data_IF_470256340795
#
_entry.id   IF_470256340795
#
_cell.length_a   1.000
_cell.length_b   1.000
_cell.length_c   1.000
_cell.angle_alpha   90.00
_cell.angle_beta   90.00
_cell.angle_gamma   90.00
#
_symmetry.space_group_name_H-M   'P 1'
#
loop_
_entity.id
_entity.type
_entity.pdbx_description
1 polymer ?
#
# COMPACT_ATOMS: atom_id res chain seq x y z
N UNK A 1 -6.06 13.30 1.54
CA UNK A 1 -6.01 12.14 0.97
C UNK A 1 -5.66 11.25 1.93
N UNK A 2 -6.00 9.85 1.82
CA UNK A 2 -5.35 8.83 2.50
C UNK A 2 -4.37 7.85 2.00
N UNK A 3 -3.59 7.54 2.50
CA UNK A 3 -2.47 6.70 1.72
C UNK A 3 -3.02 5.19 2.06
N UNK A 4 -2.78 4.25 0.99
CA UNK A 4 -3.21 2.87 1.31
C UNK A 4 -2.80 2.05 3.12
N UNK A 5 -1.74 2.34 3.67
CA UNK A 5 -1.48 2.30 4.80
C UNK A 5 -2.57 2.80 5.51
N UNK A 6 -2.51 3.81 5.99
CA UNK A 6 -4.00 4.69 6.60
C UNK A 6 -5.25 3.87 6.42
N UNK A 7 -5.46 3.52 5.27
CA UNK A 7 -6.74 3.07 4.84
C UNK A 7 -7.07 1.31 5.27
N UNK A 8 -6.08 0.87 5.22
CA UNK A 8 -5.64 -0.81 5.58
C UNK A 8 -5.29 -0.71 7.38
N UNK A 9 -4.96 0.42 8.13
CA UNK A 9 -5.38 0.17 9.44
C UNK A 9 -6.65 0.72 9.97
N UNK A 10 -7.29 1.61 9.46
CA UNK A 10 -8.33 1.73 9.73
C UNK A 10 -9.39 0.25 9.69
N UNK A 11 -9.22 -0.10 8.57
CA UNK A 11 -10.00 -1.50 8.39
C UNK A 11 -9.20 -2.64 9.48
N UNK A 12 -8.62 -2.55 10.32
CA UNK A 12 -7.55 -3.56 11.03
C UNK A 12 -8.78 -4.11 11.97
N UNK A 13 -8.86 -2.64 12.28
CA UNK A 13 -10.17 -2.99 13.65
C UNK A 13 -11.32 -3.77 13.44
N UNK A 14 -11.93 -3.76 12.01
CA UNK A 14 -13.30 -4.31 11.93
C UNK A 14 -12.63 -5.84 11.47
N UNK A 15 -11.29 -5.93 11.42
CA UNK A 15 -11.26 -7.64 10.64
C UNK A 15 -10.70 -7.76 12.27
N UNK A 16 -10.11 -7.27 13.48
CA UNK A 16 -10.06 -7.71 14.89
C UNK A 16 -11.58 -8.30 15.56
N UNK A 17 -12.48 -7.02 14.94
CA UNK A 17 -13.92 -7.53 15.61
C UNK A 17 -14.36 -8.36 15.13
N UNK A 18 -14.29 -9.06 13.87
CA UNK A 18 -14.70 -10.28 12.82
C UNK A 18 -14.25 -11.68 13.22
N UNK A 19 -12.88 -11.48 13.64
CA UNK A 19 -12.43 -12.70 14.04
C UNK A 19 -12.87 -12.68 15.43
N UNK A 20 -13.14 -11.91 16.23
CA UNK A 20 -13.37 -12.09 17.72
C UNK A 20 -14.86 -12.61 17.61
N UNK A 21 -15.65 -12.33 16.69
CA UNK A 21 -16.99 -13.16 16.56
C UNK A 21 -17.11 -13.93 15.68
N UNK A 22 -16.31 -14.39 15.03
CA UNK A 22 -15.90 -15.92 14.88
C UNK A 22 -15.22 -16.90 15.49
N UNK A 23 -14.86 -16.35 16.48
CA UNK A 23 -13.78 -17.61 17.18
C UNK A 23 -15.08 -17.15 18.33
N UNK A 24 -16.10 -16.32 18.90
CA UNK A 24 -16.80 -16.85 19.79
C UNK A 24 -18.24 -17.70 19.44
N UNK A 25 -18.42 -17.27 17.96
CA UNK A 25 -19.10 -18.66 17.22
C UNK A 25 -18.99 -19.64 17.51
N UNK A 26 -18.02 -20.01 17.08
CA UNK A 26 -17.04 -21.66 17.11
C UNK A 26 -16.98 -22.08 18.23
N UNK A 27 -16.33 -21.26 19.66
CA UNK A 27 -16.55 -21.63 20.97
C UNK A 27 -17.88 -22.26 21.26
N UNK A 28 -19.18 -21.23 21.12
CA UNK A 28 -20.52 -20.85 21.85
C UNK A 28 -21.32 -22.47 20.73
N UNK A 29 -20.51 -22.68 19.26
CA UNK A 29 -21.18 -24.10 18.94
C UNK A 29 -20.97 -25.65 19.41
N UNK A 30 -19.10 -25.28 19.54
CA UNK A 30 -18.87 -26.63 20.63
C UNK A 30 -19.58 -26.35 21.87
N UNK A 31 -19.58 -25.56 22.68
CA UNK A 31 -19.91 -25.70 23.85
C UNK A 31 -21.80 -26.13 24.09
N UNK A 32 -22.12 -25.88 22.85
CA UNK A 32 -23.67 -26.29 22.69
C UNK A 32 -23.69 -27.72 22.48
N UNK A 33 -22.87 -28.38 21.93
CA UNK A 33 -22.38 -29.61 21.23
C UNK A 33 -22.33 -30.74 21.78
N UNK A 34 -21.31 -30.26 22.79
CA UNK A 34 -20.21 -30.68 23.97
C UNK A 34 -20.66 -30.20 26.04
N UNK A 35 -21.95 -29.82 26.10
CA UNK A 35 -21.53 -29.36 26.95
C UNK A 35 -20.71 -29.58 28.47
N UNK A 36 -20.27 -31.13 28.49
CA UNK A 36 -18.56 -31.36 29.17
C UNK A 36 -17.63 -30.67 29.17
N UNK A 37 -17.28 -30.34 28.48
CA UNK A 37 -16.15 -29.37 27.35
C UNK A 37 -16.30 -28.50 28.69
N UNK A 38 -17.36 -27.26 28.04
CA UNK A 38 -17.69 -25.98 28.93
C UNK A 38 -17.48 -26.33 30.49
N UNK A 39 -18.06 -27.15 31.05
CA UNK A 39 -18.14 -27.53 32.46
C UNK A 39 -16.54 -27.45 32.80
N UNK A 40 -15.58 -28.48 32.20
CA UNK A 40 -14.04 -28.29 32.58
C UNK A 40 -14.00 -27.22 32.33
N UNK A 41 -14.08 -26.45 31.38
CA UNK A 41 -12.79 -25.17 30.88
C UNK A 41 -13.21 -24.27 31.29
N UNK A 42 -14.56 -24.35 32.42
CA UNK A 42 -14.78 -23.41 33.75
C UNK A 42 -14.40 -24.01 35.03
N UNK A 43 -14.19 -25.13 35.04
CA UNK A 43 -13.48 -25.89 35.89
C UNK A 43 -12.01 -25.46 36.09
N UNK A 44 -11.47 -25.18 34.92
CA UNK A 44 -10.07 -24.80 34.96
C UNK A 44 -9.84 -23.39 34.89
N UNK A 45 -10.67 -22.65 34.72
CA UNK A 45 -10.84 -20.98 34.94
C UNK A 45 -10.94 -20.41 36.43
N UNK A 46 -11.96 -21.29 37.57
CA UNK A 46 -12.12 -21.48 38.42
C UNK A 46 -10.61 -21.80 39.06
N UNK A 47 -9.49 -23.09 38.63
CA UNK A 47 -8.61 -23.89 39.52
C UNK A 47 -7.48 -22.55 39.35
N UNK A 48 -7.34 -22.31 38.01
CA UNK A 48 -6.10 -20.67 37.67
C UNK A 48 -6.17 -20.06 38.67
N UNK A 49 -7.30 -19.40 38.63
CA UNK A 49 -7.92 -18.18 39.57
C UNK A 49 -7.93 -18.79 40.99
N UNK A 50 -7.86 -19.57 41.41
CA UNK A 50 -7.55 -19.81 43.10
C UNK A 50 -6.27 -20.36 42.84
N UNK A 51 -5.72 -20.76 42.04
CA UNK A 51 -3.72 -21.12 42.30
C UNK A 51 -3.40 -19.21 41.95
N UNK A 52 -3.85 -18.31 41.11
CA UNK A 52 -3.44 -16.79 41.33
C UNK A 52 -3.23 -16.45 42.59
N UNK A 53 -4.38 -16.30 43.34
CA UNK A 53 -4.67 -16.31 44.71
C UNK A 53 -3.56 -16.72 45.70
N UNK A 54 -3.69 -18.16 45.73
CA UNK A 54 -2.42 -18.45 46.08
C UNK A 54 -0.84 -18.24 45.69
N UNK A 55 -0.94 -17.69 44.96
CA UNK A 55 0.63 -17.12 44.40
C UNK A 55 0.50 -15.94 45.20
N UNK A 56 -0.56 -15.14 45.48
CA UNK A 56 -0.42 -13.89 45.69
C UNK A 56 -0.13 -13.91 47.55
N UNK A 57 -0.77 -14.74 47.51
CA UNK A 57 -0.90 -15.19 49.27
C UNK A 57 0.87 -16.30 49.94
N UNK A 58 1.52 -16.64 48.68
CA UNK A 58 2.55 -16.94 48.86
C UNK A 58 2.25 -18.46 49.88
N UNK A 59 1.38 -19.17 49.68
CA UNK A 59 1.09 -20.63 49.66
C UNK A 59 1.86 -21.54 48.84
N UNK A 60 2.37 -21.98 49.15
CA UNK A 60 3.02 -23.56 48.19
C UNK A 60 2.39 -24.52 48.34
N UNK A 61 1.97 -24.99 49.23
CA UNK A 61 0.93 -26.13 49.14
C UNK A 61 -0.31 -26.03 48.53
N UNK A 62 -0.93 -25.18 48.82
CA UNK A 62 -2.10 -24.66 47.91
C UNK A 62 -1.69 -24.43 46.21
N UNK A 63 -0.50 -23.91 45.76
CA UNK A 63 -0.12 -24.07 44.56
C UNK A 63 -0.01 -24.59 44.12
N UNK A 64 0.71 -26.10 44.55
CA UNK A 64 1.23 -27.26 44.18
C UNK A 64 -0.31 -28.01 43.95
N UNK A 65 -1.44 -27.96 45.03
CA UNK A 65 -1.88 -28.79 44.96
C UNK A 65 -3.32 -28.53 43.51
N UNK A 66 -3.00 -26.90 43.06
CA UNK A 66 -3.80 -26.49 41.98
C UNK A 66 -2.80 -26.73 41.06
N UNK A 67 -1.73 -26.93 40.47
CA UNK A 67 -1.10 -27.34 39.54
C UNK A 67 -1.50 -28.82 39.19
N UNK A 68 -1.68 -29.67 40.00
CA UNK A 68 -1.92 -30.57 39.99
C UNK A 68 -3.25 -31.03 38.85
N UNK A 69 -4.68 -30.53 40.17
CA UNK A 69 -5.46 -30.23 39.41
C UNK A 69 -5.88 -29.43 38.11
N UNK A 70 -4.91 -28.56 37.68
CA UNK A 70 -5.02 -27.97 36.16
C UNK A 70 -4.76 -29.18 35.27
N UNK A 71 -3.31 -30.02 35.51
CA UNK A 71 -3.36 -31.22 34.99
C UNK A 71 -4.11 -32.26 34.88
N UNK A 72 -4.92 -32.87 36.02
CA UNK A 72 -5.98 -33.41 35.97
C UNK A 72 -7.22 -33.04 34.87
N UNK A 73 -7.61 -32.12 35.09
CA UNK A 73 -8.97 -31.42 34.25
C UNK A 73 -8.40 -30.98 32.66
N UNK A 74 -6.77 -30.60 32.61
CA UNK A 74 -6.33 -30.37 31.19
C UNK A 74 -6.54 -32.06 30.75
N UNK A 75 -5.95 -33.08 31.47
CA UNK A 75 -6.57 -34.35 30.67
C UNK A 75 -7.81 -34.82 30.30
N UNK A 76 -8.26 -34.24 31.08
CA UNK A 76 -10.05 -35.19 30.68
C UNK A 76 -10.73 -33.90 29.82
N UNK A 77 -10.42 -32.84 29.63
CA UNK A 77 -10.63 -31.96 28.35
C UNK A 77 -9.82 -32.45 26.99
N UNK A 78 -8.86 -32.91 27.25
CA UNK A 78 -7.84 -33.72 26.19
C UNK A 78 -8.74 -34.69 25.60
N UNK A 79 -8.99 -35.83 26.32
CA UNK A 79 -9.90 -36.85 26.31
C UNK A 79 -11.16 -36.61 25.46
N UNK A 80 -12.15 -35.89 26.21
CA UNK A 80 -13.31 -35.20 25.58
C UNK A 80 -13.46 -34.79 24.38
N UNK A 81 -12.25 -33.76 24.48
CA UNK A 81 -11.95 -33.51 22.40
C UNK A 81 -11.81 -34.58 21.61
N UNK A 82 -10.22 -35.13 21.66
CA UNK A 82 -9.83 -36.49 21.12
C UNK A 82 -11.23 -37.62 20.88
N UNK A 83 -11.94 -38.22 21.66
CA UNK A 83 -13.49 -38.94 21.47
C UNK A 83 -14.00 -38.39 20.81
N UNK A 84 -14.61 -36.87 20.75
CA UNK A 84 -15.42 -36.58 19.92
C UNK A 84 -14.85 -36.02 18.82
N UNK A 85 -13.66 -35.62 18.35
CA UNK A 85 -12.85 -35.29 16.91
C UNK A 85 -13.07 -33.87 17.03
N UNK A 86 -13.04 -33.01 18.42
CA UNK A 86 -13.19 -31.72 18.02
C UNK A 86 -11.67 -30.80 17.99
N UNK A 87 -11.32 -30.05 16.97
CA UNK A 87 -10.79 -28.99 16.62
C UNK A 87 -9.60 -28.13 17.61
N UNK A 88 -8.80 -29.05 18.26
CA UNK A 88 -8.10 -28.18 19.72
C UNK A 88 -7.56 -26.73 19.27
N UNK A 89 -7.84 -26.45 18.11
CA UNK A 89 -7.71 -24.67 17.87
C UNK A 89 -9.20 -24.23 18.05
N UNK A 90 -10.50 -24.83 17.93
CA UNK A 90 -11.66 -24.18 17.96
C UNK A 90 -11.98 -23.09 19.35
N UNK A 91 -11.47 -22.73 19.75
CA UNK A 91 -11.19 -21.49 20.57
C UNK A 91 -9.83 -20.33 20.67
N UNK A 92 -9.03 -20.91 19.56
CA UNK A 92 -7.84 -19.92 19.61
C UNK A 92 -8.36 -18.71 18.26
N UNK A 93 -7.40 -17.64 17.98
CA UNK A 93 -7.54 -16.99 17.09
C UNK A 93 -7.35 -17.92 16.00
N UNK A 94 -8.25 -17.50 15.24
CA UNK A 94 -7.49 -17.64 13.47
C UNK A 94 -7.33 -16.79 12.62
N UNK A 95 -6.61 -16.19 11.69
CA UNK A 95 -6.73 -15.17 10.87
C UNK A 95 -7.59 -15.59 9.55
N UNK A 96 -8.37 -14.40 9.27
CA UNK A 96 -9.05 -14.23 8.43
C UNK A 96 -8.45 -14.12 6.81
N UNK A 97 -7.18 -13.97 6.68
CA UNK A 97 -6.52 -14.03 5.61
C UNK A 97 -5.21 -14.56 5.90
N UNK A 98 -5.09 -15.98 5.49
CA UNK A 98 -4.10 -17.14 5.55
C UNK A 98 -2.83 -16.57 5.06
N UNK A 99 -2.99 -15.58 3.60
CA UNK A 99 -1.44 -14.92 2.55
C UNK A 99 -0.92 -13.85 3.76
N UNK A 100 -1.49 -13.14 4.28
CA UNK A 100 -0.70 -11.72 5.07
C UNK A 100 -0.69 -12.17 6.67
N UNK A 101 -1.74 -12.84 7.22
CA UNK A 101 -1.77 -13.39 8.58
C UNK A 101 -2.62 -12.14 9.44
N UNK A 102 -3.55 -11.00 8.61
CA UNK A 102 -4.42 -10.16 8.37
C UNK A 102 -3.50 -8.69 8.38
N UNK A 103 -2.42 -8.68 8.25
CA UNK A 103 -1.70 -7.63 8.26
C UNK A 103 -2.07 -6.69 7.11
N UNK A 104 -2.45 -7.10 5.92
CA UNK A 104 -3.01 -6.27 4.58
C UNK A 104 -1.94 -6.58 3.98
N UNK A 105 -0.63 -6.65 4.11
CA UNK A 105 0.58 -7.03 3.24
C UNK A 105 1.37 -8.33 3.39
N UNK A 106 1.73 -8.71 1.92
CA UNK A 106 2.62 -9.63 1.52
C UNK A 106 4.10 -9.23 1.09
N UNK A 107 4.83 -10.03 1.44
CA UNK A 107 5.96 -10.01 1.20
C UNK A 107 6.83 -11.31 0.29
N UNK A 108 7.05 -10.53 -0.99
CA UNK A 108 7.33 -11.41 -2.33
C UNK A 108 9.04 -11.83 -1.82
N UNK A 109 9.14 -13.24 -2.36
CA UNK A 109 10.42 -13.84 -2.34
C UNK A 109 11.49 -13.12 -3.00
N UNK A 110 11.38 -11.74 -3.79
CA UNK A 110 11.96 -11.07 -3.92
C UNK A 110 12.34 -9.65 -2.34
N UNK A 111 11.75 -9.86 -1.60
CA UNK A 111 11.84 -9.60 -0.57
C UNK A 111 10.61 -8.00 -0.70
N UNK A 112 10.32 -8.02 -1.96
CA UNK A 112 9.41 -6.99 -1.96
C UNK A 112 8.01 -6.74 -1.05
N UNK A 113 7.55 -5.54 -0.62
CA UNK A 113 6.09 -5.80 0.39
C UNK A 113 5.08 -5.18 -0.81
N UNK A 114 4.11 -5.75 -0.63
CA UNK A 114 2.87 -5.74 -1.80
C UNK A 114 1.37 -5.62 -0.58
N UNK A 115 0.78 -4.66 -1.09
CA UNK A 115 -0.71 -4.91 -0.43
C UNK A 115 -1.06 -6.21 -0.83
N UNK A 116 -2.16 -6.37 0.02
CA UNK A 116 -2.41 -8.30 -0.23
C UNK A 116 -4.19 -8.07 -0.88
N UNK A 117 -4.09 -9.30 -1.79
CA UNK A 117 -5.02 -9.39 -2.42
C UNK A 117 -6.58 -8.92 -1.56
N UNK A 118 -6.67 -9.32 -0.12
CA UNK A 118 -7.79 -9.32 0.46
C UNK A 118 -8.08 -7.76 0.77
N UNK A 119 -7.28 -7.12 0.70
CA UNK A 119 -7.07 -5.36 0.66
C UNK A 119 -7.68 -5.07 -0.94
N UNK A 120 -7.90 -5.15 -1.74
CA UNK A 120 -8.53 -5.04 -2.78
C UNK A 120 -9.48 -3.63 -3.00
N UNK A 121 -10.62 -3.51 -2.00
CA UNK A 121 -11.23 -2.55 -2.04
C UNK A 121 -10.42 -1.25 -1.36
N UNK A 122 -10.24 -1.30 -0.14
CA UNK A 122 -9.33 -0.23 -0.01
C UNK A 122 -8.03 0.26 -0.82
N UNK A 123 -7.36 -0.66 -1.55
CA UNK A 123 -6.45 -0.13 -2.81
C UNK A 123 -7.41 0.53 -4.19
N UNK A 124 -8.96 0.02 -4.08
CA UNK A 124 -9.27 0.42 -5.36
C UNK A 124 -9.60 2.16 -4.80
N UNK A 125 -10.63 2.29 -3.12
CA UNK A 125 -10.42 2.94 -2.64
C UNK A 125 -9.43 4.47 -3.34
N UNK A 126 -7.84 3.82 -2.80
CA UNK A 126 -6.51 4.73 -2.70
C UNK A 126 -6.44 5.26 -3.88
N UNK A 127 -6.66 4.14 -5.37
CA UNK A 127 -6.27 4.79 -6.56
C UNK A 127 -7.59 6.25 -6.92
N UNK A 128 -8.56 5.70 -6.37
CA UNK A 128 -9.85 7.14 -6.80
C UNK A 128 -9.33 8.37 -5.81
N UNK A 129 -9.31 8.11 -4.64
CA UNK A 129 -8.56 9.42 -4.19
C UNK A 129 -6.93 9.95 -4.71
N UNK A 130 -6.29 9.04 -5.85
CA UNK A 130 -4.96 9.59 -5.72
C UNK A 130 -5.16 10.19 -7.49
N UNK A 131 -5.98 10.38 -7.74
CA UNK A 131 -6.06 11.24 -9.12
C UNK A 131 -6.48 10.10 -9.94
N UNK A 132 -6.77 8.87 -9.97
CA UNK A 132 -6.88 7.99 -10.75
C UNK A 132 -8.03 7.06 -11.07
N UNK A 133 -9.56 7.49 -10.84
CA UNK A 133 -10.97 7.51 -10.71
C UNK A 133 -11.10 6.59 -12.05
N UNK A 134 -10.93 7.63 -13.29
CA UNK A 134 -11.30 7.21 -14.29
C UNK A 134 -10.55 6.43 -15.45
N UNK A 135 -9.53 5.68 -14.57
CA UNK A 135 -8.16 4.64 -14.69
C UNK A 135 -8.34 3.47 -14.31
N UNK A 136 -9.53 3.21 -13.96
CA UNK A 136 -9.75 1.97 -13.38
C UNK A 136 -9.46 0.79 -14.00
N UNK A 137 -9.84 0.43 -15.58
CA UNK A 137 -9.37 0.02 -16.50
C UNK A 137 -7.89 -0.44 -16.76
N UNK A 138 -6.99 0.65 -16.25
CA UNK A 138 -6.01 0.70 -16.50
C UNK A 138 -4.97 -0.11 -15.56
N UNK A 139 -4.47 -1.27 -16.35
CA UNK A 139 -3.40 -2.10 -15.33
C UNK A 139 -1.86 -2.68 -16.01
N UNK A 140 -1.06 -2.69 -15.18
CA UNK A 140 0.06 -3.09 -15.96
C UNK A 140 0.48 -4.12 -16.47
N UNK A 141 0.00 -4.82 -16.63
CA UNK A 141 -0.44 -6.50 -16.99
C UNK A 141 -1.15 -6.17 -19.21
N UNK A 142 -1.94 -4.91 -19.17
CA UNK A 142 -2.36 -4.70 -20.33
C UNK A 142 -1.10 -3.85 -20.98
N UNK A 143 -0.39 -3.39 -20.09
CA UNK A 143 0.23 -2.54 -21.20
C UNK A 143 1.48 -3.50 -22.31
N UNK A 144 0.90 -2.91 -23.25
CA UNK A 144 2.19 -3.79 -24.62
C UNK A 144 3.28 -2.84 -24.70
N UNK A 145 4.03 -3.51 -24.29
CA UNK A 145 5.38 -3.51 -25.09
C UNK A 145 5.92 -3.01 -26.41
N UNK A 146 5.17 -3.81 -27.45
CA UNK A 146 5.04 -4.12 -28.43
C UNK A 146 4.15 -2.57 -29.73
N UNK A 147 3.36 -1.94 -28.60
CA UNK A 147 2.21 -1.03 -29.45
C UNK A 147 3.49 -0.17 -30.29
N UNK A 148 3.06 0.39 -31.84
CA UNK A 148 3.88 1.35 -32.59
C UNK A 148 5.49 0.64 -32.98
N UNK A 149 5.53 -0.60 -32.81
CA UNK A 149 6.86 -1.29 -33.09
C UNK A 149 7.80 -0.77 -32.55
N UNK A 150 7.72 -0.39 -31.79
CA UNK A 150 9.43 -0.22 -31.00
C UNK A 150 9.39 -0.51 -29.33
N UNK A 151 9.41 -1.82 -29.55
CA UNK A 151 9.37 -2.88 -28.13
C UNK A 151 10.23 -2.77 -27.20
N UNK A 152 11.87 -2.32 -27.75
CA UNK A 152 12.76 -1.96 -27.11
C UNK A 152 12.47 -0.71 -26.45
N UNK A 153 12.55 0.35 -26.82
CA UNK A 153 12.22 1.65 -26.37
C UNK A 153 11.23 1.60 -25.68
N UNK A 154 10.01 1.04 -25.93
CA UNK A 154 8.79 1.08 -24.68
C UNK A 154 9.33 0.09 -23.61
N UNK A 155 9.96 -0.76 -23.37
CA UNK A 155 10.13 -1.98 -22.36
C UNK A 155 11.67 -0.97 -21.79
N UNK A 156 12.31 -0.44 -22.07
CA UNK A 156 13.51 0.44 -21.78
C UNK A 156 12.41 1.65 -20.67
N UNK A 157 11.60 2.25 -21.42
CA UNK A 157 11.41 3.43 -20.37
C UNK A 157 9.89 2.85 -19.63
N UNK A 158 9.61 2.09 -19.83
CA UNK A 158 8.84 1.34 -18.09
C UNK A 158 9.36 1.09 -17.60
N UNK A 159 10.78 0.34 -17.50
CA UNK A 159 11.69 -0.20 -16.74
C UNK A 159 12.74 0.84 -16.00
N UNK A 160 12.68 2.34 -16.54
CA UNK A 160 13.32 3.05 -16.10
C UNK A 160 12.14 4.14 -15.29
N UNK A 161 11.24 4.08 -15.46
CA UNK A 161 9.90 4.92 -14.84
C UNK A 161 9.93 3.81 -13.28
N UNK A 162 10.04 2.78 -13.30
CA UNK A 162 9.90 1.54 -12.77
C UNK A 162 10.97 2.37 -11.41
N UNK A 163 12.17 2.12 -11.89
CA UNK A 163 13.52 1.92 -10.98
C UNK A 163 13.17 3.67 -10.59
N UNK A 164 13.22 4.82 -10.93
CA UNK A 164 12.76 6.13 -10.54
C UNK A 164 11.58 5.62 -9.55
N UNK A 165 10.31 5.43 -9.65
CA UNK A 165 9.42 4.94 -8.77
C UNK A 165 9.88 4.52 -7.33
N UNK A 166 10.99 2.98 -7.53
CA UNK A 166 11.35 3.00 -6.39
C UNK A 166 12.39 3.42 -6.15
N UNK A 167 13.20 4.63 -6.67
CA UNK A 167 14.09 5.13 -5.78
C UNK A 167 15.37 4.54 -6.58
N UNK A 168 15.66 3.44 -7.06
CA UNK A 168 16.89 2.86 -7.81
C UNK A 168 17.56 3.97 -8.33
N UNK A 169 18.14 4.48 -8.34
CA UNK A 169 19.08 5.34 -9.47
C UNK A 169 20.48 5.14 -9.83
N UNK A 170 21.01 4.38 -10.63
CA UNK A 170 22.45 4.31 -11.25
C UNK A 170 22.92 5.19 -11.44
N UNK A 171 23.55 6.06 -9.80
CA UNK A 171 24.52 7.07 -9.61
C UNK A 171 24.21 7.90 -8.34
N UNK A 172 25.45 8.53 -7.89
CA UNK A 172 25.75 9.33 -7.16
C UNK A 172 24.09 10.49 -6.30
N UNK A 173 23.56 10.97 -7.77
CA UNK A 173 22.30 11.95 -7.72
C UNK A 173 20.89 11.49 -8.02
N UNK A 174 20.36 11.06 -6.60
CA UNK A 174 19.09 10.51 -7.06
C UNK A 174 18.26 12.04 -7.22
N UNK A 175 18.11 12.20 -8.66
CA UNK A 175 17.15 13.16 -9.64
C UNK A 175 16.15 13.06 -8.83
N UNK A 176 15.31 14.16 -8.16
CA UNK A 176 14.36 14.66 -8.03
C UNK A 176 13.08 14.68 -8.74
N UNK A 177 13.34 15.15 -9.73
CA UNK A 177 12.74 15.70 -11.03
C UNK A 177 12.94 14.70 -12.60
N UNK A 178 12.23 14.01 -12.80
CA UNK A 178 12.28 13.13 -13.99
C UNK A 178 11.12 13.92 -15.22
N UNK A 179 11.82 13.71 -16.54
CA UNK A 179 11.40 14.21 -17.73
C UNK A 179 10.89 12.84 -18.15
N UNK A 180 9.60 12.11 -18.03
CA UNK A 180 9.46 11.43 -19.31
C UNK A 180 9.03 12.65 -20.70
N UNK A 181 9.41 12.03 -21.82
CA UNK A 181 9.12 12.35 -23.07
C UNK A 181 8.81 11.72 -24.33
N UNK A 182 7.59 11.36 -24.67
CA UNK A 182 7.29 10.71 -25.65
C UNK A 182 6.60 11.27 -26.60
N UNK A 183 5.86 10.85 -28.21
CA UNK A 183 5.01 11.25 -28.87
C UNK A 183 3.75 11.06 -28.63
N UNK A 184 2.79 12.16 -29.01
CA UNK A 184 1.41 11.72 -28.61
C UNK A 184 1.06 10.46 -29.20
N UNK A 185 -0.15 9.88 -28.22
CA UNK A 185 -0.33 8.68 -28.49
C UNK A 185 -0.12 7.11 -28.72
N UNK A 186 1.47 7.30 -27.71
CA UNK A 186 2.45 6.34 -27.53
C UNK A 186 2.15 5.53 -25.98
N UNK A 187 0.90 6.01 -25.57
CA UNK A 187 0.02 5.53 -24.37
C UNK A 187 1.29 5.86 -23.27
N UNK A 188 1.58 7.32 -23.06
CA UNK A 188 2.39 8.04 -21.57
C UNK A 188 1.36 8.27 -20.47
N UNK A 189 0.22 8.27 -20.63
CA UNK A 189 -0.74 8.32 -19.55
C UNK A 189 -0.87 6.92 -19.15
N UNK A 190 -1.16 5.77 -20.03
CA UNK A 190 -1.19 4.56 -19.77
C UNK A 190 -0.24 4.29 -18.87
N UNK A 191 0.92 4.09 -19.01
CA UNK A 191 1.88 3.81 -18.01
C UNK A 191 2.43 4.69 -16.83
N UNK A 192 1.77 5.46 -17.19
CA UNK A 192 1.68 7.01 -16.05
C UNK A 192 1.38 6.45 -14.69
N UNK A 193 0.02 6.32 -15.31
CA UNK A 193 -1.36 6.04 -14.26
C UNK A 193 -1.26 4.25 -13.75
N UNK A 194 -0.20 3.58 -14.50
CA UNK A 194 -0.07 1.86 -14.20
C UNK A 194 1.11 1.87 -13.10
N UNK A 195 2.16 2.94 -13.57
CA UNK A 195 3.41 3.19 -12.69
C UNK A 195 3.17 3.62 -11.14
N UNK A 196 2.10 4.73 -11.13
CA UNK A 196 1.55 5.30 -10.05
C UNK A 196 0.30 4.12 -9.17
N UNK A 197 -0.41 3.30 -9.36
CA UNK A 197 -1.10 2.30 -9.07
C UNK A 197 -0.07 1.22 -8.35
N UNK A 198 1.16 0.96 -8.94
CA UNK A 198 2.00 -0.38 -9.02
C UNK A 198 2.92 0.80 -7.16
N UNK A 199 3.15 2.11 -7.31
CA UNK A 199 3.79 2.80 -6.13
C UNK A 199 2.68 2.73 -5.17
N UNK A 200 1.34 2.31 -5.39
CA UNK A 200 0.64 2.36 -4.07
C UNK A 200 0.45 1.13 -3.86
N UNK A 201 0.47 -0.11 -4.40
CA UNK A 201 0.36 -1.22 -4.30
C UNK A 201 1.95 -1.99 -3.50
N UNK A 202 2.92 -1.10 -3.77
CA UNK A 202 4.12 -1.33 -3.09
C UNK A 202 3.99 -0.67 -1.54
N UNK A 203 2.90 0.24 -1.04
CA UNK A 203 3.00 0.70 -0.29
C UNK A 203 3.72 1.92 -0.20
N UNK A 204 3.59 2.67 -1.04
CA UNK A 204 4.36 4.06 -1.30
C UNK A 204 2.72 5.44 -1.69
N UNK A 205 3.09 6.57 -0.77
CA UNK A 205 2.24 7.60 -1.24
C UNK A 205 2.33 7.88 -2.79
N UNK A 206 1.36 7.96 -3.63
CA UNK A 206 1.66 8.15 -4.89
C UNK A 206 -0.22 9.18 -5.95
N UNK A 207 0.42 9.70 -6.53
CA UNK A 207 -1.04 10.56 -7.05
C UNK A 207 -0.23 11.29 -8.88
N UNK A 208 -1.37 10.60 -9.57
CA UNK A 208 -1.77 10.96 -10.34
C UNK A 208 -2.57 12.36 -10.86
N UNK A 209 -2.32 13.55 -11.37
CA UNK A 209 -2.70 14.76 -11.50
C UNK A 209 -2.11 15.11 -13.62
N UNK A 210 -3.38 15.52 -13.90
CA UNK A 210 -2.92 16.38 -15.44
C UNK A 210 -2.73 18.30 -15.20
N UNK A 211 -1.64 18.57 -15.72
CA UNK A 211 -0.54 19.51 -15.45
C UNK A 211 -2.06 20.87 -15.45
N UNK A 212 -3.15 20.42 -16.55
CA UNK A 212 -4.16 21.84 -16.42
C UNK A 212 -5.19 21.88 -14.95
N UNK A 213 -5.27 20.60 -14.31
CA UNK A 213 -6.06 20.45 -13.60
C UNK A 213 -5.39 21.04 -12.25
N UNK A 214 -4.48 21.52 -12.23
CA UNK A 214 -3.42 21.13 -10.53
C UNK A 214 -3.70 22.76 -10.37
N UNK A 215 -4.80 24.17 -11.09
CA UNK A 215 -5.39 24.95 -10.80
C UNK A 215 -6.70 25.09 -10.11
N UNK A 216 -7.26 23.94 -10.55
CA UNK A 216 -8.35 23.66 -9.90
C UNK A 216 -8.20 22.61 -8.35
N UNK A 217 -6.99 21.94 -8.30
CA UNK A 217 -7.17 21.03 -7.50
C UNK A 217 -7.32 22.01 -5.54
N UNK A 218 -8.21 21.11 -4.91
CA UNK A 218 -8.39 22.12 -3.65
C UNK A 218 -6.87 21.67 -2.52
N UNK A 219 -6.98 23.10 -1.88
CA UNK A 219 -5.64 23.46 -0.96
C UNK A 219 -4.98 22.23 -0.38
N UNK A 220 -6.13 21.50 0.32
CA UNK A 220 -5.44 20.49 1.04
C UNK A 220 -5.20 19.53 0.23
N UNK A 221 -5.32 18.79 -0.99
CA UNK A 221 -4.92 18.00 -2.10
C UNK A 221 -3.67 18.64 -2.60
N UNK A 222 -3.48 19.88 -2.39
CA UNK A 222 -2.67 20.51 -3.19
C UNK A 222 -1.13 21.03 -1.90
N UNK A 223 -1.43 20.97 -0.99
CA UNK A 223 -0.54 20.47 0.27
C UNK A 223 -0.50 18.65 0.33
N UNK A 224 -0.49 17.91 0.10
CA UNK A 224 -0.57 16.42 -0.14
C UNK A 224 0.24 16.48 -1.02
N UNK A 225 -0.01 16.70 -2.30
CA UNK A 225 0.88 16.84 -3.69
C UNK A 225 2.33 17.01 -3.33
N UNK A 226 2.47 18.05 -2.30
CA UNK A 226 4.01 18.44 -1.86
C UNK A 226 4.51 17.64 -1.22
N UNK A 227 4.18 16.58 -0.60
CA UNK A 227 4.60 15.88 0.71
C UNK A 227 4.22 14.08 0.01
N UNK A 228 3.60 14.06 -0.85
CA UNK A 228 3.65 12.48 -1.26
C UNK A 228 4.97 11.76 -1.73
N UNK A 229 5.53 10.16 -1.65
CA UNK A 229 6.95 9.99 -2.29
C UNK A 229 6.38 9.87 -3.46
N UNK A 230 6.22 9.93 -4.31
CA UNK A 230 5.83 9.83 -6.09
C UNK A 230 4.73 10.57 -6.58
N UNK A 231 5.35 11.37 -7.16
CA UNK A 231 3.91 12.36 -8.34
C UNK A 231 4.32 12.35 -9.77
N UNK A 232 3.07 12.18 -10.27
CA UNK A 232 3.14 12.19 -11.95
C UNK A 232 1.90 13.06 -12.06
N UNK A 233 2.98 14.88 -13.04
CA UNK A 233 1.92 15.41 -13.54
C UNK A 233 2.18 15.22 -15.03
N UNK A 234 1.00 14.51 -15.80
CA UNK A 234 0.50 14.29 -17.00
C UNK A 234 0.37 15.77 -18.24
N UNK A 235 0.75 15.73 -19.25
CA UNK A 235 0.38 16.47 -20.12
C UNK A 235 0.79 17.87 -20.07
N UNK A 236 2.13 18.08 -19.48
CA UNK A 236 3.12 19.27 -19.08
C UNK A 236 3.44 20.03 -20.22
N UNK A 237 2.88 21.16 -19.94
CA UNK A 237 3.29 22.02 -21.07
C UNK A 237 3.14 22.00 -22.37
N UNK A 238 1.49 21.32 -22.58
CA UNK A 238 0.13 21.57 -23.29
C UNK A 238 -0.13 22.99 -23.85
N UNK A 239 -0.70 23.49 -25.03
CA UNK A 239 -1.33 24.84 -25.23
C UNK A 239 -1.55 25.77 -24.47
N UNK A 240 -2.70 24.74 -23.84
CA UNK A 240 -3.46 25.35 -22.47
C UNK A 240 -2.93 25.75 -21.04
N UNK A 241 -1.55 24.99 -20.87
CA UNK A 241 -0.71 24.94 -19.58
C UNK A 241 -0.18 25.89 -19.38
N UNK A 242 0.25 26.75 -20.17
CA UNK A 242 1.21 28.11 -20.09
C UNK A 242 0.36 29.15 -20.13
N UNK A 243 -0.34 29.29 -20.09
CA UNK A 243 -1.52 30.44 -20.70
C UNK A 243 -2.35 30.64 -18.87
N UNK A 244 -2.29 29.67 -18.24
CA UNK A 244 -2.83 30.04 -16.97
C UNK A 244 -2.04 29.77 -15.68
N UNK A 245 -2.74 30.35 -14.62
CA UNK A 245 -1.78 30.26 -13.14
C UNK A 245 -1.39 29.17 -12.63
N UNK A 246 -1.43 28.50 -13.59
CA UNK A 246 -0.95 26.43 -13.42
C UNK A 246 0.77 26.89 -12.96
N UNK A 247 1.64 28.24 -13.81
CA UNK A 247 3.10 27.83 -13.63
C UNK A 247 3.28 28.49 -11.78
N UNK A 248 2.48 29.31 -11.28
CA UNK A 248 2.72 29.40 -10.13
C UNK A 248 2.90 28.10 -9.04
N UNK A 249 1.81 27.51 -9.08
CA UNK A 249 1.18 26.34 -8.80
C UNK A 249 2.29 25.17 -8.98
N UNK A 250 3.10 25.32 -9.62
CA UNK A 250 3.59 23.59 -9.88
C UNK A 250 5.10 24.33 -9.75
N UNK A 251 5.50 25.39 -10.11
CA UNK A 251 6.62 25.80 -9.19
C UNK A 251 6.48 25.33 -7.99
N UNK A 252 5.38 25.99 -6.88
CA UNK A 252 5.83 25.54 -5.59
C UNK A 252 5.55 24.37 -5.58
N UNK A 253 4.96 23.36 -5.88
CA UNK A 253 5.04 21.80 -6.09
C UNK A 253 6.98 21.70 -6.22
N UNK A 254 7.01 21.59 -7.69
CA UNK A 254 8.19 21.36 -7.51
C UNK A 254 9.49 22.04 -6.80
N UNK A 255 9.37 22.91 -5.75
CA UNK A 255 10.37 23.64 -5.20
C UNK A 255 10.33 22.79 -3.85
N UNK A 256 9.62 22.59 -3.21
CA UNK A 256 8.99 22.28 -1.95
C UNK A 256 9.22 20.63 -2.14
N UNK A 257 9.03 19.98 -3.27
CA UNK A 257 9.23 18.36 -3.59
C UNK A 257 10.83 17.92 -3.75
N UNK A 258 11.55 19.07 -4.34
CA UNK A 258 13.08 18.99 -4.63
C UNK A 258 13.48 19.30 -2.96
N UNK A 259 13.60 20.18 -2.32
CA UNK A 259 14.34 20.58 -1.02
C UNK A 259 13.45 18.75 -0.45
N UNK A 260 12.46 18.13 -0.23
CA UNK A 260 11.92 16.86 0.34
C UNK A 260 12.70 15.93 -0.44
N UNK A 261 13.70 15.87 -1.61
CA UNK A 261 14.01 14.56 -2.09
C UNK A 261 12.77 14.12 -2.96
N UNK A 262 11.62 13.99 -2.83
CA UNK A 262 10.61 13.64 -3.22
C UNK A 262 10.60 13.58 -5.07
N UNK A 263 10.10 12.59 -5.49
CA UNK A 263 10.04 11.86 -6.95
C UNK A 263 9.33 12.14 -7.65
N UNK A 264 9.39 12.91 -8.44
CA UNK A 264 8.07 14.22 -9.16
C UNK A 264 8.59 13.71 -10.79
N UNK A 265 7.46 13.38 -11.88
CA UNK A 265 7.74 12.78 -13.05
C UNK A 265 6.67 13.44 -13.87
N UNK A 266 7.55 14.50 -14.76
CA UNK A 266 6.58 15.76 -15.47
C UNK A 266 6.54 14.70 -17.08
N UNK A 267 5.44 14.58 -17.43
CA UNK A 267 4.92 13.80 -18.36
C UNK A 267 4.34 14.72 -19.79
N UNK A 268 5.23 14.57 -21.05
CA UNK A 268 4.70 15.68 -21.77
C UNK A 268 5.16 14.75 -23.33
N UNK A 269 4.35 15.44 -24.32
CA UNK A 269 4.44 14.92 -25.85
C UNK A 269 5.99 15.90 -26.08
N UNK A 270 6.31 16.40 -26.03
CA UNK A 270 7.69 17.36 -26.67
C UNK A 270 9.23 16.78 -25.48
N UNK A 271 10.10 17.37 -26.84
CA UNK A 271 11.53 16.90 -26.74
C UNK A 271 11.78 18.39 -25.39
N UNK A 272 12.67 17.76 -24.60
CA UNK A 272 13.45 18.52 -23.29
C UNK A 272 14.09 19.73 -24.16
N UNK A 273 14.60 19.90 -25.40
CA UNK A 273 14.85 21.09 -25.70
C UNK A 273 13.65 21.85 -25.79
N UNK A 274 12.70 21.80 -26.92
CA UNK A 274 11.76 22.80 -26.56
C UNK A 274 10.69 22.95 -25.96
N UNK A 275 10.96 22.39 -24.67
CA UNK A 275 10.17 22.73 -23.12
C UNK A 275 11.15 23.80 -22.53
N UNK A 276 12.26 23.40 -22.72
CA UNK A 276 13.33 24.95 -21.86
C UNK A 276 12.77 26.03 -22.97
N UNK A 277 12.48 25.98 -24.12
CA UNK A 277 12.21 27.35 -24.41
C UNK A 277 10.57 28.31 -24.64
N UNK A 278 9.82 26.99 -24.37
CA UNK A 278 8.60 27.12 -23.87
C UNK A 278 8.37 27.79 -22.65
N UNK A 279 9.21 27.16 -21.63
CA UNK A 279 8.49 27.33 -19.87
C UNK A 279 9.51 28.44 -19.73
N UNK A 280 8.49 29.43 -18.61
CA UNK A 280 9.38 30.48 -17.72
C UNK A 280 10.45 29.80 -17.22
N UNK A 281 11.74 31.62 -16.96
CA UNK A 281 12.98 31.03 -16.32
C UNK A 281 13.14 29.96 -15.05
N UNK A 282 12.29 30.19 -14.30
CA UNK A 282 12.26 29.46 -12.89
C UNK A 282 11.72 27.61 -13.35
N UNK A 283 10.67 27.27 -13.95
CA UNK A 283 10.95 26.09 -14.83
C UNK A 283 11.81 25.57 -15.31
N UNK A 284 12.29 26.62 -16.53
CA UNK A 284 13.23 25.67 -17.52
C UNK A 284 14.71 25.54 -16.89
N UNK A 285 14.76 26.47 -15.62
CA UNK A 285 16.48 26.11 -14.81
C UNK A 285 15.95 24.27 -14.04
N UNK A 286 14.85 24.29 -13.57
CA UNK A 286 15.07 23.07 -13.09
C UNK A 286 14.36 22.01 -13.92
N UNK A 287 13.96 22.60 -15.05
CA UNK A 287 14.06 21.07 -16.33
C UNK A 287 15.62 20.67 -16.69
N UNK A 288 16.26 21.63 -17.29
CA UNK A 288 17.94 21.77 -17.27
C UNK A 288 18.16 20.56 -16.76
N UNK A 289 18.18 20.55 -15.68
CA UNK A 289 19.01 19.32 -14.33
C UNK A 289 18.11 18.11 -14.49
N UNK A 290 16.31 18.11 -14.76
CA UNK A 290 15.73 16.76 -14.57
C UNK A 290 16.25 15.67 -15.46
N UNK A 291 16.28 14.92 -14.93
CA UNK A 291 16.42 13.14 -15.51
C UNK A 291 15.61 12.73 -17.03
N UNK A 292 16.45 12.79 -17.63
CA UNK A 292 15.41 12.24 -18.98
C UNK A 292 14.98 11.04 -19.04
N UNK A 293 13.74 10.40 -19.62
CA UNK A 293 12.93 9.21 -20.41
C UNK A 293 12.53 9.44 -21.01
N UNK A 294 13.22 8.65 -22.28
CA UNK A 294 12.76 8.77 -23.91
C UNK A 294 12.91 8.08 -24.49
N UNK A 295 12.43 6.89 -25.49
CA UNK A 295 12.79 6.26 -26.61
C UNK A 295 14.02 6.68 -26.79
N UNK A 296 14.06 7.88 -27.57
CA UNK A 296 15.20 8.13 -28.15
C UNK A 296 16.73 8.18 -27.43
N UNK A 297 17.37 7.35 -27.64
CA UNK A 297 18.74 6.90 -27.36
C UNK A 297 19.77 8.37 -26.81
N UNK A 298 20.24 9.03 -25.74
CA UNK A 298 21.52 9.58 -25.47
C UNK A 298 22.08 10.05 -26.99
N UNK A 299 21.85 11.06 -27.79
CA UNK A 299 23.04 11.49 -28.52
C UNK A 299 23.69 12.16 -28.39
#
# INVERSE_FOLDING_TARGET
>A
MKTIKELINESLTEVSATRDIQRQQRISRVYKDYPELKEIDDQIVTVRNSRFIAVIDKDDRLIKRYDIAEEELQAKRDRVMARNRIDPEFDMEKNICDKCGDTGFCKGADGTVKVCSCRKNELEMCYEQSGMADYSSYKMKNYRDDYLGDTSGRKKIRNELLKVMLGIDEGDTKSSLCLYSAPPQSGKTFLSVCVCKTAINLGKSSYYVKCEDLASVGTDTLEALKNIDFLIIDDFADEVTLHNNVGSVLNSILETRAAGKLTTVLVTPFPKSELISKCDMRISGKLSSAKLISSEGRK
#
